data_IF_649861162120
#
_entry.id   IF_649861162120
#
_cell.length_a   1.000
_cell.length_b   1.000
_cell.length_c   1.000
_cell.angle_alpha   90.00
_cell.angle_beta   90.00
_cell.angle_gamma   90.00
#
_symmetry.space_group_name_H-M   'P 1'
#
loop_
_entity.id
_entity.type
_entity.pdbx_description
1 polymer ?
#
# COMPACT_ATOMS: atom_id res chain seq x y z
N UNK A 1 19.89 5.80 7.79
CA UNK A 1 18.66 4.68 7.46
C UNK A 1 17.59 5.56 7.69
N UNK A 2 16.83 5.79 6.79
CA UNK A 2 15.72 6.42 7.09
C UNK A 2 14.20 5.25 6.83
N UNK A 3 13.60 5.49 8.05
CA UNK A 3 12.20 4.65 8.20
C UNK A 3 11.23 5.13 7.65
N UNK A 4 10.59 4.41 6.83
CA UNK A 4 9.13 5.16 6.63
C UNK A 4 8.14 4.47 7.66
N UNK A 5 7.56 5.44 8.15
CA UNK A 5 6.09 5.35 9.33
C UNK A 5 5.24 5.30 8.43
N UNK A 6 4.76 4.05 8.27
CA UNK A 6 3.15 4.04 7.88
C UNK A 6 2.16 4.77 9.71
N UNK A 7 2.41 5.62 9.44
CA UNK A 7 1.58 6.38 10.67
C UNK A 7 0.00 5.95 10.30
N UNK A 8 -0.66 5.48 9.39
CA UNK A 8 -1.65 5.16 9.41
C UNK A 8 -1.99 3.18 9.51
N UNK A 9 -0.74 2.69 9.73
CA UNK A 9 -1.11 0.99 9.86
C UNK A 9 -0.06 0.98 11.50
N UNK A 10 0.84 1.75 12.40
CA UNK A 10 1.32 1.85 13.62
C UNK A 10 2.79 0.84 13.27
N UNK A 11 3.03 0.54 12.03
CA UNK A 11 4.30 -0.24 12.10
C UNK A 11 5.56 0.39 11.55
N UNK A 12 6.51 0.67 12.08
CA UNK A 12 7.54 0.84 11.79
C UNK A 12 9.20 -0.46 10.95
N UNK A 13 8.14 0.20 9.74
CA UNK A 13 9.66 -0.72 8.58
C UNK A 13 10.85 0.15 7.78
N UNK A 14 11.95 -0.67 7.24
CA UNK A 14 12.38 0.19 6.54
C UNK A 14 12.14 0.33 5.19
N UNK A 15 12.74 1.68 4.72
CA UNK A 15 12.14 2.06 3.26
C UNK A 15 12.26 1.08 2.56
N UNK A 16 13.15 0.15 2.23
CA UNK A 16 13.30 -0.91 1.32
C UNK A 16 12.12 -1.91 1.45
N UNK A 17 11.57 -2.58 2.97
CA UNK A 17 10.49 -2.93 3.09
C UNK A 17 9.33 -2.34 2.85
N UNK A 18 8.89 -1.33 3.10
CA UNK A 18 7.51 -0.15 3.19
C UNK A 18 7.41 -0.26 1.30
N UNK A 19 8.48 0.25 -0.02
CA UNK A 19 8.16 0.16 -0.89
C UNK A 19 7.99 -1.31 -1.93
N UNK A 20 8.71 -2.65 -1.08
CA UNK A 20 8.05 -3.75 -1.47
C UNK A 20 6.76 -4.50 -0.93
N UNK A 21 6.38 -3.47 -0.01
CA UNK A 21 5.02 -3.46 0.77
C UNK A 21 4.10 -3.11 -0.14
N UNK A 22 4.28 -1.82 -0.26
CA UNK A 22 3.39 -1.00 -1.44
C UNK A 22 2.99 -1.57 -2.65
N UNK A 23 4.16 -2.38 -3.19
CA UNK A 23 4.39 -3.46 -4.65
C UNK A 23 3.68 -4.45 -4.45
N UNK A 24 3.43 -4.72 -3.25
CA UNK A 24 2.80 -6.25 -3.31
C UNK A 24 1.44 -6.23 -3.09
N UNK A 25 0.74 -5.17 -1.84
CA UNK A 25 -0.55 -4.46 -2.39
C UNK A 25 -1.07 -3.71 -3.40
N UNK A 26 -0.31 -3.00 -4.26
CA UNK A 26 -0.72 -2.67 -5.53
C UNK A 26 -1.13 -3.83 -6.18
N UNK A 27 0.09 -5.20 -6.42
CA UNK A 27 -0.27 -5.79 -7.15
C UNK A 27 -1.65 -6.60 -6.81
N UNK A 28 -1.72 -7.08 -5.59
CA UNK A 28 -3.05 -7.67 -5.26
C UNK A 28 -4.25 -6.68 -5.80
N UNK A 29 -4.31 -5.57 -5.61
CA UNK A 29 -4.96 -4.75 -5.82
C UNK A 29 -5.62 -4.61 -7.63
N UNK A 30 -4.29 -4.73 -8.14
CA UNK A 30 -4.27 -4.83 -9.87
C UNK A 30 -5.02 -6.10 -10.28
N UNK A 31 -4.85 -7.42 -9.44
CA UNK A 31 -5.74 -8.76 -9.63
C UNK A 31 -7.13 -8.85 -9.45
N UNK A 32 -7.08 -8.34 -7.91
CA UNK A 32 -7.99 -8.95 -7.26
C UNK A 32 -9.42 -7.14 -7.82
N UNK A 33 -9.06 -6.24 -7.56
CA UNK A 33 -9.93 -4.82 -7.60
C UNK A 33 -9.81 -4.26 -8.55
N UNK A 34 -9.72 -4.75 -10.40
CA UNK A 34 -9.55 -4.04 -11.28
C UNK A 34 -10.26 -2.17 -11.12
N UNK A 35 -10.91 -2.18 -9.99
CA UNK A 35 -11.94 -0.94 -10.48
C UNK A 35 -10.99 0.12 -9.65
N UNK A 36 -10.55 -0.52 -8.36
CA UNK A 36 -9.95 0.54 -7.73
C UNK A 36 -8.24 0.72 -7.92
N UNK A 37 -7.93 -0.19 -9.13
CA UNK A 37 -7.00 -0.43 -9.51
C UNK A 37 -6.55 0.48 -10.65
N UNK A 38 -8.08 0.96 -11.69
CA UNK A 38 -8.16 1.57 -12.62
C UNK A 38 -8.14 3.45 -11.92
N UNK A 39 -8.55 3.53 -11.10
CA UNK A 39 -9.20 5.13 -9.90
C UNK A 39 -7.67 4.95 -9.38
N UNK A 40 -6.38 4.16 -8.80
CA UNK A 40 -5.17 4.74 -8.49
C UNK A 40 -4.30 4.84 -10.06
N UNK A 41 -4.43 4.40 -11.10
CA UNK A 41 -3.64 4.58 -12.06
C UNK A 41 -4.31 6.04 -12.16
N UNK A 42 -5.52 6.29 -12.74
CA UNK A 42 -5.88 8.25 -13.09
C UNK A 42 -5.29 9.18 -11.74
N UNK A 43 -5.27 8.44 -10.77
CA UNK A 43 -4.39 9.41 -9.60
C UNK A 43 -3.08 9.83 -9.89
N UNK A 44 -2.21 8.27 -10.15
CA UNK A 44 -0.89 8.13 -10.85
C UNK A 44 -0.66 9.04 -11.83
N UNK A 45 -1.33 9.73 -13.03
CA UNK A 45 -1.32 10.49 -13.75
C UNK A 45 -1.19 11.71 -13.46
N UNK A 46 -1.34 12.08 -12.27
CA UNK A 46 -1.36 13.47 -11.75
C UNK A 46 0.24 13.23 -10.67
N UNK A 47 0.72 14.46 -11.01
CA UNK A 47 2.33 14.50 -9.88
C UNK A 47 2.41 14.08 -8.58
N UNK A 48 1.52 13.30 -8.35
CA UNK A 48 1.76 12.86 -6.75
C UNK A 48 3.10 12.20 -5.90
N UNK A 49 3.32 12.51 -5.30
CA UNK A 49 4.11 12.13 -4.42
C UNK A 49 4.55 10.58 -4.50
N UNK A 50 5.00 9.58 -4.19
CA UNK A 50 5.44 8.12 -4.17
C UNK A 50 4.43 7.93 -2.59
N UNK A 51 4.19 8.89 -1.48
CA UNK A 51 4.14 8.67 -0.33
C UNK A 51 2.76 9.01 -0.58
N UNK A 52 2.39 9.70 -1.32
CA UNK A 52 0.58 9.72 -1.47
C UNK A 52 -0.04 8.74 -1.97
N UNK A 53 0.72 7.98 -3.06
CA UNK A 53 0.55 6.90 -3.85
C UNK A 53 0.49 5.77 -2.53
N UNK A 54 1.60 5.42 -1.89
CA UNK A 54 1.68 4.27 -0.88
C UNK A 54 0.18 4.53 -0.18
N UNK A 55 0.16 5.92 0.32
CA UNK A 55 -1.46 6.55 1.46
C UNK A 55 -2.78 5.54 0.65
N UNK A 56 -2.85 5.87 -0.53
CA UNK A 56 -3.69 5.50 -1.43
C UNK A 56 -4.23 4.18 -1.65
N UNK A 57 -3.10 3.18 -2.24
CA UNK A 57 -2.98 1.97 -1.86
C UNK A 57 -3.62 1.37 -0.61
N UNK A 58 -2.41 2.15 0.29
CA UNK A 58 -3.27 1.31 1.94
C UNK A 58 -4.64 1.88 2.39
N UNK A 59 -5.16 3.01 2.12
CA UNK A 59 -6.46 2.82 2.06
C UNK A 59 -7.69 2.37 1.60
N UNK A 60 -7.42 2.06 0.42
CA UNK A 60 -7.69 0.72 -0.49
C UNK A 60 -7.88 -0.36 0.17
N UNK A 61 -6.86 -0.53 0.62
CA UNK A 61 -6.93 -1.81 1.25
C UNK A 61 -7.44 -1.89 2.51
N UNK A 62 -7.38 -0.54 2.96
CA UNK A 62 -8.16 -0.97 4.67
C UNK A 62 -9.60 -0.86 4.16
N UNK A 63 -10.34 0.30 3.17
CA UNK A 63 -11.65 0.04 3.33
C UNK A 63 -12.34 -0.92 2.89
N UNK A 64 -11.33 -1.57 1.20
CA UNK A 64 -12.19 -3.01 0.59
C UNK A 64 -11.69 -4.19 0.84
N UNK A 65 -10.12 -4.00 1.12
CA UNK A 65 -9.40 -5.63 1.49
C UNK A 65 -8.90 -5.98 2.51
N UNK A 66 -9.85 -5.24 3.73
CA UNK A 66 -9.42 -5.38 5.18
C UNK A 66 -9.07 -6.30 5.74
N UNK A 67 -9.13 -7.86 5.26
CA UNK A 67 -8.60 -9.25 5.72
C UNK A 67 -7.26 -9.35 5.12
N UNK A 68 -7.21 -9.33 3.74
CA UNK A 68 -5.61 -9.43 2.78
C UNK A 68 -5.02 -8.08 3.11
N UNK A 69 -5.39 -7.11 3.90
CA UNK A 69 -4.41 -6.27 4.20
C UNK A 69 -3.54 -7.10 5.91
N UNK A 70 -4.57 -7.68 6.33
CA UNK A 70 -4.10 -8.11 7.90
C UNK A 70 -3.38 -9.04 7.58
N UNK A 71 -3.28 -9.77 6.54
CA UNK A 71 -2.67 -11.20 6.32
C UNK A 71 -1.21 -11.26 5.95
N UNK A 72 -1.02 -9.47 4.76
CA UNK A 72 -0.01 -8.49 4.26
C UNK A 72 1.27 -8.13 5.52
N UNK A 73 0.36 -8.08 6.64
CA UNK A 73 0.69 -7.30 7.87
C UNK A 73 1.53 -8.27 8.61
N UNK A 74 0.83 -9.48 8.85
CA UNK A 74 1.58 -10.47 9.48
C UNK A 74 2.08 -11.06 8.51
N UNK A 75 3.06 -10.86 7.85
CA UNK A 75 4.08 -11.32 6.97
C UNK A 75 5.50 -10.45 6.77
N UNK A 76 4.98 -9.39 7.56
CA UNK A 76 5.88 -8.36 7.70
C UNK A 76 6.34 -8.07 8.89
N UNK A 77 5.43 -9.11 9.87
CA UNK A 77 6.24 -9.53 11.68
C UNK A 77 7.17 -10.28 11.64
N UNK A 78 7.91 -10.55 11.77
CA UNK A 78 9.26 -11.14 12.48
C UNK A 78 8.92 -12.55 13.35
#
# INVERSE_FOLDING_TARGET
MEAAVFNNLNIRIEKREALAFYHQLRSYIQVEDKKSFSSLMDLNSSLMKDETLMASVISIMQGKHPLALTQFICTLKP
#
